data_IF_105833196658
#
_entry.id   IF_105833196658
#
_cell.length_a   1.000
_cell.length_b   1.000
_cell.length_c   1.000
_cell.angle_alpha   90.00
_cell.angle_beta   90.00
_cell.angle_gamma   90.00
#
_symmetry.space_group_name_H-M   'P 1'
#
loop_
_entity.id
_entity.type
_entity.pdbx_description
1 polymer ?
#
# COMPACT_ATOMS: atom_id res chain seq x y z
N UNK A 1 -2.12 2.16 20.99
CA UNK A 1 -2.56 1.74 19.50
C UNK A 1 -1.97 3.39 18.46
N UNK A 2 -1.37 3.71 17.90
CA UNK A 2 -1.34 5.04 17.58
C UNK A 2 -1.71 4.60 16.08
N UNK A 3 -2.70 5.29 15.61
CA UNK A 3 -3.76 5.03 14.74
C UNK A 3 -3.36 6.13 13.35
N UNK A 4 -2.45 7.03 13.66
CA UNK A 4 -1.71 7.98 12.35
C UNK A 4 -0.11 8.11 12.63
N UNK A 5 0.77 8.52 12.19
CA UNK A 5 2.16 8.82 11.97
C UNK A 5 1.98 9.91 11.19
N UNK A 6 3.75 10.75 10.98
CA UNK A 6 3.57 11.73 10.16
C UNK A 6 4.93 10.97 9.40
N UNK A 7 4.94 10.78 8.00
CA UNK A 7 6.53 10.31 7.75
C UNK A 7 7.88 11.45 7.66
N UNK A 8 8.54 11.27 6.89
CA UNK A 8 9.64 12.78 7.41
C UNK A 8 9.48 13.46 6.06
N UNK A 9 8.38 12.97 5.34
CA UNK A 9 7.91 13.90 3.63
C UNK A 9 6.86 14.78 4.71
N UNK A 10 6.22 14.72 5.10
CA UNK A 10 5.49 15.60 6.02
C UNK A 10 3.62 15.21 5.52
N UNK A 11 3.82 13.46 5.15
CA UNK A 11 2.96 12.86 4.70
C UNK A 11 1.88 11.94 5.75
N UNK A 12 1.02 12.15 6.31
CA UNK A 12 0.50 11.68 7.49
C UNK A 12 -0.37 10.05 6.99
N UNK A 13 0.01 9.64 7.39
CA UNK A 13 0.59 7.87 6.96
C UNK A 13 -1.45 7.24 8.15
N UNK A 14 -2.40 6.87 8.23
CA UNK A 14 -3.20 6.79 8.68
C UNK A 14 -3.49 4.77 8.15
N UNK A 15 -3.90 3.94 9.48
CA UNK A 15 -4.62 2.90 9.43
C UNK A 15 -5.94 2.96 8.19
N UNK A 16 -6.00 1.84 7.73
CA UNK A 16 -7.22 2.01 6.06
C UNK A 16 -6.54 2.44 5.05
N UNK A 17 -5.68 3.35 5.03
CA UNK A 17 -5.27 4.00 4.00
C UNK A 17 -4.40 2.98 2.34
N UNK A 18 -4.69 2.69 1.23
CA UNK A 18 -4.17 2.32 0.65
C UNK A 18 -3.27 2.59 -0.22
N UNK A 19 -1.92 2.21 -0.22
CA UNK A 19 -1.10 2.39 -0.69
C UNK A 19 -0.49 1.40 -2.20
N UNK A 20 -0.37 2.16 -3.15
CA UNK A 20 0.21 1.35 -4.50
C UNK A 20 2.06 1.15 -4.40
N UNK A 21 2.25 0.57 -5.00
CA UNK A 21 3.69 0.45 -5.40
C UNK A 21 3.81 1.76 -6.72
N UNK A 22 5.33 1.89 -6.63
CA UNK A 22 5.28 2.67 -8.69
C UNK A 22 4.97 2.06 -9.38
N UNK A 23 4.05 2.82 -10.07
CA UNK A 23 3.60 2.01 -11.53
C UNK A 23 4.95 1.66 -12.06
N UNK A 24 5.82 1.97 -12.64
CA UNK A 24 6.93 1.61 -13.79
C UNK A 24 7.49 0.50 -13.18
N UNK A 25 7.26 -0.16 -12.02
CA UNK A 25 7.16 -2.09 -11.91
C UNK A 25 6.50 -2.78 -13.05
N UNK A 26 6.82 -3.97 -12.93
CA UNK A 26 6.17 -4.96 -13.71
C UNK A 26 5.26 -5.12 -12.57
N UNK A 27 4.91 -5.81 -11.65
CA UNK A 27 4.50 -6.08 -10.35
C UNK A 27 3.92 -5.02 -9.88
N UNK A 28 2.46 -4.48 -9.98
CA UNK A 28 1.97 -3.12 -8.56
C UNK A 28 0.90 -3.80 -8.13
N UNK A 29 1.55 -3.61 -6.76
CA UNK A 29 0.64 -4.48 -5.28
C UNK A 29 0.25 -3.25 -4.47
N UNK A 30 -1.02 -2.84 -4.14
CA UNK A 30 -1.59 -2.12 -3.37
C UNK A 30 -2.07 -3.08 -1.92
N UNK A 31 -1.56 -2.28 -0.78
CA UNK A 31 -1.23 -2.20 0.24
C UNK A 31 -2.34 -1.87 1.31
N UNK A 32 -3.08 -2.16 2.00
CA UNK A 32 -3.85 -1.73 3.01
C UNK A 32 -2.79 -1.72 4.35
N UNK A 33 -2.83 -0.65 5.20
CA UNK A 33 -2.47 0.12 6.71
C UNK A 33 -3.37 -0.98 7.01
N UNK A 34 -3.41 -2.01 7.93
CA UNK A 34 -3.41 -2.41 9.43
C UNK A 34 -3.19 -2.37 10.40
N UNK A 35 -1.58 -1.48 10.57
CA UNK A 35 -1.25 -0.88 11.84
C UNK A 35 0.14 -0.17 12.04
N UNK A 36 0.29 0.61 12.71
CA UNK A 36 1.17 1.37 12.86
C UNK A 36 2.07 1.14 14.16
N UNK A 37 3.19 0.69 14.16
CA UNK A 37 4.52 1.01 15.12
C UNK A 37 5.28 1.46 15.08
N UNK A 38 6.28 1.89 16.09
CA UNK A 38 7.48 2.08 16.41
C UNK A 38 8.56 0.89 16.36
N UNK A 39 9.22 0.43 15.76
CA UNK A 39 10.82 -0.71 15.32
C UNK A 39 11.84 0.05 16.08
N UNK A 40 12.26 0.88 16.93
CA UNK A 40 12.71 1.49 18.03
C UNK A 40 14.16 1.99 16.75
N UNK A 41 15.02 1.07 17.03
CA UNK A 41 15.80 1.69 15.61
C UNK A 41 15.94 1.35 14.20
N UNK A 42 14.54 0.88 14.07
CA UNK A 42 14.49 1.24 12.73
C UNK A 42 13.12 1.83 12.18
N UNK A 43 13.01 3.08 13.29
CA UNK A 43 12.42 3.92 12.92
C UNK A 43 10.87 3.54 13.63
N UNK A 44 9.55 4.40 12.63
CA UNK A 44 8.16 4.38 11.92
C UNK A 44 7.99 3.11 11.59
N UNK A 45 7.10 2.24 11.46
CA UNK A 45 6.55 1.08 10.40
C UNK A 45 5.31 0.96 10.23
N UNK A 46 4.78 0.91 9.49
CA UNK A 46 3.37 0.44 9.21
C UNK A 46 3.41 -0.91 8.78
N UNK A 47 2.65 -1.86 9.10
CA UNK A 47 2.30 -3.42 9.17
C UNK A 47 0.95 -2.95 7.96
N UNK A 48 1.08 -3.80 6.99
CA UNK A 48 0.34 -3.55 5.61
C UNK A 48 -0.06 -4.95 5.27
N UNK A 49 -1.46 -4.85 4.61
CA UNK A 49 -1.34 -6.37 3.80
C UNK A 49 -1.89 -6.02 2.10
N UNK A 50 -1.04 -7.06 1.69
CA UNK A 50 -1.13 -6.97 0.22
C UNK A 50 -2.33 -7.22 -0.15
N UNK A 51 -3.49 -6.47 -0.56
CA UNK A 51 -5.05 -6.82 -0.79
C UNK A 51 -4.72 -7.04 -2.32
N UNK A 52 -3.81 -6.73 -3.08
CA UNK A 52 -4.20 -6.51 -4.61
C UNK A 52 -2.42 -6.62 -5.40
N UNK A 53 -2.60 -7.20 -6.10
CA UNK A 53 -0.74 -7.44 -6.84
C UNK A 53 -1.48 -7.58 -8.50
N UNK A 54 -1.35 -6.82 -9.16
CA UNK A 54 -1.77 -6.69 -10.33
C UNK A 54 0.09 -6.99 -11.53
N UNK A 55 -0.16 -7.79 -12.35
CA UNK A 55 1.32 -7.78 -13.21
C UNK A 55 0.55 -7.12 -14.49
N UNK A 56 1.78 -6.02 -15.29
CA UNK A 56 1.35 -5.27 -15.82
C UNK A 56 1.42 -5.99 -16.94
N UNK A 57 2.49 -6.67 -17.43
CA UNK A 57 2.85 -7.53 -18.98
C UNK A 57 1.91 -8.86 -19.20
N UNK A 58 1.39 -8.96 -18.39
CA UNK A 58 0.39 -10.52 -17.83
C UNK A 58 -1.61 -9.87 -17.92
N UNK A 59 -1.34 -8.60 -17.14
CA UNK A 59 -2.82 -8.23 -16.78
C UNK A 59 -3.10 -8.86 -15.72
N UNK A 60 -2.62 -10.02 -14.93
CA UNK A 60 -3.22 -10.87 -14.25
C UNK A 60 -3.04 -10.21 -13.10
N UNK A 61 -4.28 -10.10 -12.01
CA UNK A 61 -4.68 -9.94 -10.58
C UNK A 61 -4.55 -10.84 -9.94
N UNK A 62 -4.04 -10.63 -9.03
CA UNK A 62 -4.34 -11.59 -7.37
C UNK A 62 -4.58 -10.76 -6.23
N UNK A 63 -5.40 -11.31 -5.58
CA UNK A 63 -5.43 -11.36 -3.80
C UNK A 63 -4.63 -11.69 -3.15
N UNK A 64 -3.20 -11.42 -2.69
CA UNK A 64 -2.23 -12.38 -2.02
C UNK A 64 -2.34 -12.35 -0.59
N UNK A 65 -3.62 -11.44 0.44
CA UNK A 65 -3.16 -11.74 1.78
C UNK A 65 -2.11 -11.42 2.52
N UNK A 66 -1.05 -11.55 1.82
CA UNK A 66 0.38 -11.21 2.49
C UNK A 66 0.32 -10.55 3.36
N UNK A 67 0.99 -10.65 4.87
CA UNK A 67 1.33 -8.91 5.88
C UNK A 67 2.62 -8.91 5.44
N UNK A 68 2.94 -7.78 5.16
CA UNK A 68 4.40 -6.90 5.34
C UNK A 68 4.29 -5.60 6.01
N UNK A 69 5.47 -5.30 6.52
CA UNK A 69 6.61 -3.94 7.16
C UNK A 69 6.71 -4.02 6.31
N UNK A 70 6.72 -2.03 6.42
CA UNK A 70 6.97 -1.20 5.65
C UNK A 70 7.83 0.11 6.56
N UNK A 71 8.84 0.59 6.14
CA UNK A 71 9.33 1.80 7.07
C UNK A 71 8.08 2.74 6.35
N UNK A 72 7.80 4.18 6.76
CA UNK A 72 6.70 4.51 6.76
C UNK A 72 7.03 6.18 5.90
N UNK A 73 8.36 6.32 5.96
CA UNK A 73 9.31 6.94 5.22
C UNK A 73 9.04 6.40 3.84
N UNK A 74 9.09 5.33 3.52
CA UNK A 74 8.66 4.43 1.72
C UNK A 74 7.58 5.29 1.54
N UNK A 75 6.62 5.48 2.11
CA UNK A 75 5.14 5.97 1.80
C UNK A 75 4.78 7.18 1.76
N UNK A 76 5.07 7.56 0.67
CA UNK A 76 4.98 9.24 -0.23
C UNK A 76 4.26 9.40 -1.03
N UNK A 77 3.37 10.75 -0.45
CA UNK A 77 2.36 11.18 -1.74
C UNK A 77 3.36 11.49 -3.08
N UNK A 78 4.40 11.83 -2.88
CA UNK A 78 5.58 13.19 -4.28
C UNK A 78 5.55 11.80 -5.17
N UNK A 79 5.70 11.66 -6.13
CA UNK A 79 5.87 10.55 -7.12
C UNK A 79 7.49 10.65 -7.63
N UNK A 80 8.43 10.34 -7.04
CA UNK A 80 9.82 11.05 -6.89
C UNK A 80 10.42 9.77 -5.91
N UNK A 81 10.17 8.33 -6.52
CA UNK A 81 11.08 7.19 -5.53
C UNK A 81 10.70 5.89 -6.44
N UNK A 82 11.22 5.05 -5.50
CA UNK A 82 11.17 3.25 -5.97
C UNK A 82 10.09 3.21 -4.96
N UNK A 83 9.26 3.90 -3.58
CA UNK A 83 8.10 3.80 -2.96
C UNK A 83 6.94 3.27 -3.07
N UNK A 84 6.14 3.67 -2.28
CA UNK A 84 5.11 3.72 -2.31
C UNK A 84 3.94 4.72 -2.09
N UNK A 85 2.56 4.59 -3.14
CA UNK A 85 1.81 6.06 -3.54
C UNK A 85 0.63 5.96 -2.97
N UNK A 86 -0.01 7.10 -2.66
CA UNK A 86 -1.29 7.06 -1.81
C UNK A 86 -1.95 6.69 -3.01
N UNK A 87 -2.75 5.03 -3.17
CA UNK A 87 -4.04 4.96 -3.73
C UNK A 87 -5.56 5.61 -3.48
N UNK A 88 -6.20 5.47 -4.56
CA UNK A 88 -7.29 5.70 -4.13
C UNK A 88 -8.30 5.31 -3.51
N UNK A 89 -9.11 5.82 -2.54
CA UNK A 89 -9.75 5.25 -1.37
C UNK A 89 -10.66 4.13 -1.95
N UNK A 90 -11.55 4.12 -3.12
CA UNK A 90 -11.96 3.62 -4.08
C UNK A 90 -11.80 2.67 -4.97
N UNK A 91 -10.21 2.43 -5.05
CA UNK A 91 -9.71 0.81 -5.65
C UNK A 91 -10.23 -0.46 -5.00
N UNK A 92 -11.57 -0.67 -5.42
CA UNK A 92 -12.36 -2.29 -5.46
C UNK A 92 -11.24 -3.10 -6.01
N UNK A 93 -11.01 -4.27 -5.32
CA UNK A 93 -10.23 -5.23 -6.80
C UNK A 93 -11.00 -5.32 -7.37
N UNK A 94 -10.19 -5.54 -8.66
CA UNK A 94 -10.99 -5.30 -9.94
C UNK A 94 -10.76 -6.52 -9.92
N UNK A 95 -11.84 -7.58 -9.60
CA UNK A 95 -12.11 -9.15 -9.19
C UNK A 95 -14.06 -9.35 -9.14
N UNK A 96 -14.68 -8.65 -8.97
CA UNK A 96 -15.98 -9.00 -8.48
C UNK A 96 -16.30 -8.45 -10.24
N UNK A 97 -16.18 -8.61 -11.27
CA UNK A 97 -17.80 -8.71 -12.14
C UNK A 97 -18.84 -8.92 -11.55
N UNK A 98 -19.69 -8.22 -11.82
CA UNK A 98 -21.26 -8.08 -11.77
C UNK A 98 -21.26 -9.86 -12.78
N UNK A 99 -21.71 -10.84 -11.99
CA UNK A 99 -22.77 -11.90 -12.49
C UNK A 99 -24.06 -11.65 -13.29
N UNK A 100 -24.21 -11.46 -14.59
CA UNK A 100 -25.39 -10.75 -15.22
C UNK A 100 -26.17 -12.05 -14.60
N UNK A 101 -27.56 -11.69 -14.53
CA UNK A 101 -28.44 -12.65 -14.56
C UNK A 101 -29.66 -11.80 -15.00
#
# INVERSE_FOLDING_TARGET
MTNTLTNRHGDEIRIGQLWADDPRRTVVRTLRIDGLDDAGSLGAVAVCTVVQAHDTDTGQVTAPGRVVTINIDRLHTTGAGNGYRRAPANTAPQGSAPSAN
#
